data_IF_003130562606
#
_entry.id   IF_003130562606
#
_cell.length_a   1.000
_cell.length_b   1.000
_cell.length_c   1.000
_cell.angle_alpha   90.00
_cell.angle_beta   90.00
_cell.angle_gamma   90.00
#
_symmetry.space_group_name_H-M   'P 1'
#
loop_
_entity.id
_entity.type
_entity.pdbx_description
1 polymer ?
#
# COMPACT_ATOMS: atom_id res chain seq x y z
N UNK A 1 -48.89 -22.21 49.06
CA UNK A 1 -48.18 -20.43 48.83
C UNK A 1 -47.58 -21.69 47.45
N UNK A 2 -47.83 -20.86 46.59
CA UNK A 2 -46.80 -20.79 45.38
C UNK A 2 -45.74 -19.77 45.03
N UNK A 3 -44.56 -20.27 45.15
CA UNK A 3 -43.24 -19.82 44.90
C UNK A 3 -42.62 -19.69 43.01
N UNK A 4 -43.16 -18.50 43.15
CA UNK A 4 -42.60 -18.89 41.44
C UNK A 4 -40.80 -18.25 41.89
N UNK A 5 -39.88 -19.03 41.28
CA UNK A 5 -38.76 -19.04 40.92
C UNK A 5 -38.61 -19.10 39.45
N UNK A 6 -39.09 -17.90 39.26
CA UNK A 6 -39.04 -17.44 37.27
C UNK A 6 -38.10 -16.84 36.83
N UNK A 7 -36.88 -16.24 37.61
CA UNK A 7 -35.70 -15.53 37.03
C UNK A 7 -34.48 -15.94 36.93
N UNK A 8 -34.12 -17.51 37.51
CA UNK A 8 -32.63 -17.89 37.73
C UNK A 8 -32.29 -18.62 36.54
N UNK A 9 -33.02 -19.71 36.03
CA UNK A 9 -32.71 -20.31 35.15
C UNK A 9 -32.44 -19.56 33.44
N UNK A 10 -33.58 -18.65 33.56
CA UNK A 10 -33.35 -17.85 32.25
C UNK A 10 -31.99 -17.09 32.63
N UNK A 11 -31.19 -16.62 33.45
CA UNK A 11 -30.33 -15.64 33.29
C UNK A 11 -28.85 -16.44 32.98
N UNK A 12 -29.14 -17.74 33.61
CA UNK A 12 -27.78 -18.32 33.19
C UNK A 12 -27.46 -18.80 31.83
N UNK A 13 -28.60 -19.15 31.81
CA UNK A 13 -29.07 -19.71 29.85
C UNK A 13 -28.59 -18.57 29.30
N UNK A 14 -29.19 -17.03 29.50
CA UNK A 14 -28.74 -15.90 29.11
C UNK A 14 -26.80 -15.77 29.03
N UNK A 15 -26.48 -15.77 30.18
CA UNK A 15 -24.93 -15.79 30.29
C UNK A 15 -24.20 -17.24 29.10
N UNK A 16 -24.69 -18.40 29.19
CA UNK A 16 -23.97 -19.46 28.74
C UNK A 16 -23.84 -18.94 27.27
N UNK A 17 -25.29 -18.35 26.77
CA UNK A 17 -25.28 -17.99 24.99
C UNK A 17 -24.11 -16.84 25.20
N UNK A 18 -24.06 -15.79 26.00
CA UNK A 18 -22.80 -14.51 25.35
C UNK A 18 -21.67 -15.30 25.78
N UNK A 19 -21.43 -16.25 26.26
CA UNK A 19 -20.33 -16.66 26.69
C UNK A 19 -19.46 -17.48 25.10
N UNK A 20 -20.61 -18.48 25.04
CA UNK A 20 -20.44 -19.14 23.69
C UNK A 20 -20.72 -18.15 22.55
N UNK A 21 -21.48 -17.19 22.53
CA UNK A 21 -21.63 -16.05 21.33
C UNK A 21 -20.09 -15.39 21.17
N UNK A 22 -19.77 -15.43 22.29
CA UNK A 22 -18.08 -14.81 22.91
C UNK A 22 -16.87 -15.53 21.82
N UNK A 23 -17.12 -16.83 22.35
CA UNK A 23 -15.93 -17.53 21.52
C UNK A 23 -16.04 -17.82 19.94
N UNK A 24 -17.33 -17.11 19.42
CA UNK A 24 -17.70 -17.63 17.79
C UNK A 24 -16.66 -16.53 17.09
N UNK A 25 -15.99 -15.78 17.18
CA UNK A 25 -15.29 -14.51 16.96
C UNK A 25 -14.37 -15.13 16.23
N UNK A 26 -13.93 -14.53 15.28
CA UNK A 26 -12.81 -15.14 14.27
C UNK A 26 -11.83 -13.90 14.87
N UNK A 27 -12.08 -12.76 15.41
CA UNK A 27 -11.12 -11.75 15.92
C UNK A 27 -10.17 -11.86 17.13
N UNK A 28 -8.70 -11.71 16.54
CA UNK A 28 -7.99 -11.81 17.64
C UNK A 28 -7.74 -10.34 18.37
N UNK A 29 -8.00 -9.92 19.46
CA UNK A 29 -7.46 -9.00 20.22
C UNK A 29 -5.96 -8.62 20.46
N UNK A 30 -5.74 -9.89 20.36
CA UNK A 30 -3.74 -10.16 20.98
C UNK A 30 -3.13 -9.80 19.48
N UNK A 31 -3.56 -9.32 18.20
CA UNK A 31 -3.08 -8.87 16.89
C UNK A 31 -2.04 -7.88 17.20
N UNK A 32 -0.78 -7.68 17.18
CA UNK A 32 0.45 -6.34 17.43
C UNK A 32 0.01 -5.22 16.11
N UNK A 33 -1.24 -5.18 15.70
CA UNK A 33 -1.87 -3.76 14.82
C UNK A 33 -2.30 -3.28 15.49
N UNK A 34 -1.66 -1.99 15.64
CA UNK A 34 -3.00 -0.80 16.66
C UNK A 34 -3.81 -0.66 15.63
N UNK A 35 -5.06 -0.31 15.87
CA UNK A 35 -6.38 0.83 15.60
C UNK A 35 -6.03 2.06 15.64
N UNK A 36 -5.12 2.71 14.77
CA UNK A 36 -5.00 4.23 14.93
C UNK A 36 -6.07 5.19 14.15
N UNK A 37 -6.44 5.89 14.98
CA UNK A 37 -7.32 6.99 14.86
C UNK A 37 -7.01 7.86 13.43
N UNK A 38 -8.04 7.98 12.63
CA UNK A 38 -7.56 8.45 10.67
C UNK A 38 -7.09 9.85 11.26
N UNK A 39 -6.27 10.72 10.73
CA UNK A 39 -5.37 11.78 10.57
C UNK A 39 -5.44 12.26 9.05
N UNK A 40 -6.32 12.84 8.53
CA UNK A 40 -6.81 12.91 6.76
C UNK A 40 -5.45 13.68 6.68
N UNK A 41 -4.98 14.76 7.32
CA UNK A 41 -3.74 15.72 6.57
C UNK A 41 -2.42 14.91 6.60
N UNK A 42 -2.34 13.42 7.09
CA UNK A 42 -1.01 13.15 7.17
C UNK A 42 -0.51 11.70 6.62
N UNK A 43 0.40 11.81 5.66
CA UNK A 43 1.32 10.71 4.90
C UNK A 43 2.37 10.65 5.26
N UNK A 44 3.15 9.80 5.31
CA UNK A 44 2.04 8.35 4.94
C UNK A 44 1.52 7.73 5.72
N UNK A 45 0.17 6.86 5.52
CA UNK A 45 -0.94 6.41 6.28
C UNK A 45 -1.39 5.07 5.83
N UNK A 46 -0.74 4.87 5.15
CA UNK A 46 -1.56 3.18 4.52
C UNK A 46 -1.29 2.17 5.12
N UNK A 47 0.42 1.75 5.82
CA UNK A 47 0.41 1.11 6.17
C UNK A 47 1.15 1.78 7.49
N UNK A 48 2.22 2.56 7.80
CA UNK A 48 2.96 3.48 8.56
C UNK A 48 2.46 4.96 8.56
N UNK A 49 2.67 5.26 9.81
CA UNK A 49 2.83 6.59 10.20
C UNK A 49 3.94 7.55 9.72
N UNK A 50 4.02 8.73 9.22
CA UNK A 50 5.13 9.44 9.15
C UNK A 50 6.20 9.48 10.22
N UNK A 51 5.92 9.38 11.97
CA UNK A 51 6.42 8.65 13.27
C UNK A 51 7.50 7.64 12.50
N UNK A 52 7.12 6.62 12.18
CA UNK A 52 7.18 5.50 12.41
C UNK A 52 8.45 4.65 10.90
N UNK A 53 8.57 5.97 10.33
CA UNK A 53 9.74 6.52 9.29
C UNK A 53 11.54 6.25 9.34
N UNK A 54 11.51 7.05 10.54
CA UNK A 54 12.70 6.77 11.22
C UNK A 54 12.70 5.09 11.86
N UNK A 55 12.09 4.26 12.79
CA UNK A 55 12.21 3.43 12.96
C UNK A 55 12.62 2.42 11.76
N UNK A 56 11.51 2.44 10.65
CA UNK A 56 11.79 1.62 9.29
C UNK A 56 13.05 1.90 8.95
N UNK A 57 13.87 2.65 8.98
CA UNK A 57 14.97 3.17 8.51
C UNK A 57 15.95 2.42 9.16
N UNK A 58 16.01 2.64 10.89
CA UNK A 58 16.93 1.82 11.67
C UNK A 58 17.07 0.14 11.84
N UNK A 59 15.35 -0.22 10.93
CA UNK A 59 15.25 -1.37 10.97
C UNK A 59 16.10 -1.94 9.83
N UNK A 60 15.78 -1.35 8.26
CA UNK A 60 16.88 -1.47 7.47
C UNK A 60 18.59 -1.26 7.07
N UNK A 61 18.69 -0.48 8.42
CA UNK A 61 20.35 -0.85 8.72
C UNK A 61 20.51 -1.71 9.83
N UNK A 62 19.42 -2.75 10.09
CA UNK A 62 20.09 -3.20 11.07
C UNK A 62 19.41 -4.92 11.18
N UNK A 63 18.11 -5.03 11.74
CA UNK A 63 17.17 -5.88 11.68
C UNK A 63 16.74 -7.00 10.45
N UNK A 64 16.33 -6.18 9.50
CA UNK A 64 15.72 -5.79 8.36
C UNK A 64 17.11 -5.89 6.86
N UNK A 65 18.51 -5.29 7.22
CA UNK A 65 19.23 -5.34 6.26
C UNK A 65 19.08 -6.19 5.12
N UNK A 66 19.26 -7.40 5.44
CA UNK A 66 18.81 -8.42 4.70
C UNK A 66 17.61 -8.53 3.61
N UNK A 67 16.29 -7.62 3.94
CA UNK A 67 15.62 -7.09 2.99
C UNK A 67 15.13 -6.16 2.60
N UNK A 68 15.64 -5.31 3.32
CA UNK A 68 16.31 -3.90 2.47
C UNK A 68 17.83 -4.17 0.88
N UNK A 69 18.29 -5.17 1.46
CA UNK A 69 19.42 -5.39 0.16
C UNK A 69 18.52 -5.61 -1.18
N UNK A 70 17.34 -6.56 -0.94
CA UNK A 70 17.06 -7.06 -2.05
C UNK A 70 16.19 -5.69 -2.71
N UNK A 71 15.50 -5.08 -1.95
CA UNK A 71 15.07 -3.71 -2.53
C UNK A 71 16.24 -2.76 -3.24
N UNK A 72 17.57 -2.83 -2.47
CA UNK A 72 18.37 -1.70 -3.24
C UNK A 72 19.30 -2.60 -4.32
N UNK A 73 18.93 -3.89 -4.34
CA UNK A 73 19.33 -4.59 -5.90
C UNK A 73 18.61 -4.70 -7.15
N UNK A 74 16.93 -4.27 -6.43
CA UNK A 74 16.15 -4.46 -7.28
C UNK A 74 15.75 -2.52 -7.70
N UNK A 75 16.10 -2.01 -6.91
CA UNK A 75 16.61 -0.33 -7.23
C UNK A 75 17.63 -0.15 -8.26
N UNK A 76 18.77 -0.53 -7.83
CA UNK A 76 19.86 -0.80 -9.22
C UNK A 76 20.27 -0.71 -9.82
N UNK A 77 19.10 -2.20 -10.23
CA UNK A 77 18.72 -2.57 -11.29
C UNK A 77 17.96 -1.49 -12.28
N UNK A 78 17.20 -1.29 -11.63
CA UNK A 78 15.90 -0.20 -12.54
C UNK A 78 16.56 0.82 -13.02
N UNK A 79 17.63 1.48 -11.79
CA UNK A 79 18.78 2.97 -12.55
C UNK A 79 19.72 2.02 -13.37
N UNK A 80 19.69 1.46 -13.20
CA UNK A 80 21.04 0.64 -14.58
C UNK A 80 20.41 0.88 -16.13
N UNK A 81 19.07 0.74 -15.86
CA UNK A 81 18.41 0.24 -17.42
C UNK A 81 16.78 0.78 -16.53
N UNK A 82 17.12 2.39 -17.04
CA UNK A 82 15.58 3.41 -16.47
C UNK A 82 14.94 2.91 -17.52
N UNK A 83 15.70 3.23 -19.36
CA UNK A 83 14.42 2.81 -20.37
C UNK A 83 13.83 1.69 -20.65
N UNK A 84 14.16 0.42 -19.75
CA UNK A 84 13.77 -1.11 -19.59
C UNK A 84 12.55 -0.94 -18.75
N UNK A 85 12.37 -0.45 -17.38
CA UNK A 85 11.82 -0.11 -16.37
C UNK A 85 10.42 0.52 -16.00
N UNK A 86 10.72 1.41 -16.54
CA UNK A 86 9.84 3.22 -17.14
C UNK A 86 8.57 2.68 -17.56
N UNK A 87 7.25 2.80 -17.34
CA UNK A 87 6.32 2.89 -17.82
C UNK A 87 5.96 3.58 -19.82
N UNK A 88 6.08 2.70 -20.58
CA UNK A 88 6.21 3.89 -21.92
C UNK A 88 5.07 5.47 -21.85
N UNK A 89 5.36 6.38 -22.21
CA UNK A 89 4.75 7.10 -22.57
C UNK A 89 3.14 6.83 -23.64
N UNK A 90 3.87 6.35 -24.75
CA UNK A 90 2.76 5.62 -25.90
C UNK A 90 1.72 4.42 -24.96
N UNK A 91 0.40 5.18 -24.89
CA UNK A 91 -0.63 4.71 -24.37
C UNK A 91 -0.86 3.39 -25.21
N UNK A 92 -0.55 2.92 -26.40
CA UNK A 92 -0.36 1.68 -27.54
C UNK A 92 0.73 0.82 -26.90
N UNK A 93 1.97 1.05 -26.44
CA UNK A 93 3.23 0.38 -25.88
C UNK A 93 2.80 0.00 -24.33
N UNK A 94 2.14 0.95 -23.14
CA UNK A 94 1.79 0.53 -22.27
C UNK A 94 0.78 -0.45 -21.67
N UNK A 95 -0.21 -0.51 -22.91
CA UNK A 95 -1.22 -1.33 -22.82
C UNK A 95 -0.66 -2.45 -23.73
N UNK A 96 0.22 -2.65 -24.28
CA UNK A 96 0.22 -4.05 -25.45
C UNK A 96 -0.11 -5.18 -25.24
N UNK A 97 0.72 -5.16 -23.66
CA UNK A 97 1.29 -6.70 -22.81
C UNK A 97 0.51 -6.48 -21.21
N UNK A 98 0.73 -8.02 -21.30
CA UNK A 98 0.03 -7.83 -18.99
C UNK A 98 1.17 -6.91 -18.99
N UNK A 99 0.75 -6.05 -18.59
CA UNK A 99 1.45 -4.63 -17.85
C UNK A 99 1.56 -4.60 -16.02
N UNK A 100 1.22 -5.29 -15.31
CA UNK A 100 1.42 -5.63 -13.86
C UNK A 100 2.58 -5.03 -13.50
N UNK A 101 3.50 -5.50 -14.23
CA UNK A 101 4.93 -5.16 -13.58
C UNK A 101 5.17 -3.28 -13.39
N UNK A 102 4.22 -2.66 -13.74
CA UNK A 102 4.46 -1.60 -13.40
C UNK A 102 3.92 -1.21 -12.25
N UNK A 103 2.98 -1.35 -11.71
CA UNK A 103 2.48 -1.49 -10.45
C UNK A 103 3.19 -1.88 -9.26
N UNK A 104 3.75 -3.31 -9.83
CA UNK A 104 4.30 -4.16 -9.00
C UNK A 104 6.14 -3.57 -8.63
N UNK A 105 6.46 -2.74 -9.51
CA UNK A 105 8.07 -2.34 -9.44
C UNK A 105 7.89 -0.71 -8.74
N UNK A 106 6.61 -0.44 -8.88
CA UNK A 106 6.54 1.13 -8.47
C UNK A 106 6.50 0.86 -6.49
N UNK A 107 6.03 -0.08 -6.05
CA UNK A 107 5.87 -0.23 -4.33
C UNK A 107 7.21 -0.60 -4.00
N UNK A 108 8.01 -1.64 -5.01
CA UNK A 108 9.09 -1.61 -3.99
C UNK A 108 10.08 -0.29 -4.65
N UNK A 109 10.25 0.39 -5.34
CA UNK A 109 11.08 1.95 -5.77
C UNK A 109 10.44 2.60 -4.46
N UNK A 110 9.36 3.13 -4.04
CA UNK A 110 8.27 3.90 -3.12
C UNK A 110 9.03 3.26 -1.92
N UNK A 111 9.27 2.34 -1.68
CA UNK A 111 9.18 1.70 -0.26
C UNK A 111 10.92 2.29 0.15
N UNK A 112 12.03 1.96 -1.64
CA UNK A 112 13.25 2.02 -1.10
C UNK A 112 13.47 3.85 -1.07
N UNK A 113 12.69 4.58 -2.05
CA UNK A 113 12.55 5.97 -1.51
C UNK A 113 11.95 6.37 0.47
N UNK A 114 11.25 5.74 0.55
CA UNK A 114 11.25 5.69 2.05
C UNK A 114 12.29 5.59 2.89
N UNK A 115 13.06 4.62 2.51
CA UNK A 115 14.41 3.76 3.46
C UNK A 115 15.70 4.58 3.26
N UNK A 116 15.72 5.45 1.90
CA UNK A 116 17.05 6.48 1.76
C UNK A 116 16.57 7.89 0.74
N UNK A 117 15.77 8.41 2.08
CA UNK A 117 15.18 9.67 1.31
C UNK A 117 16.42 10.51 0.44
N UNK A 118 17.65 10.26 1.21
CA UNK A 118 18.67 10.89 0.50
C UNK A 118 19.20 10.86 -1.04
N UNK A 119 18.91 9.35 -1.61
CA UNK A 119 19.22 9.29 -2.63
C UNK A 119 18.10 9.81 -4.03
N UNK A 120 18.48 10.91 -4.50
CA UNK A 120 17.66 11.50 -5.22
C UNK A 120 17.35 11.40 -6.20
N UNK A 121 18.43 10.61 -7.28
CA UNK A 121 17.99 9.81 -8.30
C UNK A 121 17.04 8.55 -8.38
N UNK A 122 16.94 8.00 -7.50
CA UNK A 122 15.91 7.07 -7.00
C UNK A 122 14.59 7.69 -6.74
N UNK A 123 14.60 8.89 -6.46
CA UNK A 123 13.23 9.59 -5.85
C UNK A 123 13.00 10.50 -7.43
N UNK A 124 13.49 11.00 -8.32
CA UNK A 124 13.23 11.44 -9.18
C UNK A 124 12.87 10.76 -10.65
N UNK A 125 13.64 9.52 -10.33
CA UNK A 125 12.82 8.17 -10.99
C UNK A 125 11.60 8.03 -10.72
N UNK A 126 11.29 7.78 -9.27
CA UNK A 126 9.93 7.38 -8.66
C UNK A 126 9.12 8.53 -9.39
N UNK A 127 9.27 9.96 -9.15
CA UNK A 127 8.63 10.82 -10.07
C UNK A 127 8.22 10.92 -11.17
N UNK A 128 9.15 10.58 -12.11
CA UNK A 128 9.03 9.84 -13.91
C UNK A 128 8.03 9.04 -13.78
N UNK A 129 8.01 8.02 -13.40
CA UNK A 129 7.73 6.49 -13.15
C UNK A 129 5.96 6.87 -12.90
N UNK A 130 5.79 7.86 -11.81
CA UNK A 130 4.76 7.97 -11.64
C UNK A 130 3.61 9.22 -12.69
N UNK A 131 4.41 10.04 -13.12
CA UNK A 131 4.13 10.90 -14.11
C UNK A 131 3.95 9.73 -15.35
N UNK A 132 4.71 8.81 -15.97
CA UNK A 132 3.95 8.04 -16.82
C UNK A 132 2.36 7.20 -16.74
N UNK A 133 2.74 6.67 -15.55
CA UNK A 133 1.36 6.30 -15.34
C UNK A 133 0.07 6.86 -15.35
N UNK A 134 0.28 8.60 -14.37
CA UNK A 134 -0.60 9.11 -14.45
C UNK A 134 -1.30 9.68 -15.57
N UNK A 135 -0.02 9.44 -16.92
CA UNK A 135 -0.41 9.97 -18.62
C UNK A 135 -1.17 8.84 -19.45
N UNK A 136 -1.49 8.06 -18.17
CA UNK A 136 -1.80 6.61 -19.46
C UNK A 136 -4.01 7.11 -19.43
N UNK A 137 -4.31 7.16 -20.43
CA UNK A 137 -5.64 7.14 -20.83
C UNK A 137 -6.75 5.87 -19.78
N UNK A 138 -6.03 4.61 -20.08
CA UNK A 138 -6.75 3.66 -19.07
C UNK A 138 -5.39 2.22 -18.59
N UNK A 139 -5.58 2.04 -17.36
CA UNK A 139 -4.85 0.82 -17.53
C UNK A 139 -4.99 -0.72 -17.73
N UNK A 140 -6.08 -0.73 -18.19
CA UNK A 140 -6.29 -1.67 -18.89
C UNK A 140 -5.73 -2.40 -20.03
N UNK A 141 -5.27 -3.85 -19.74
CA UNK A 141 -4.57 -4.05 -20.96
C UNK A 141 -5.46 -4.34 -22.74
N UNK A 142 -4.93 -3.64 -23.48
CA UNK A 142 -5.74 -4.09 -24.78
C UNK A 142 -6.43 -5.15 -24.84
N UNK A 143 -6.00 -6.01 -25.01
CA UNK A 143 -6.87 -6.86 -25.83
C UNK A 143 -7.34 -7.91 -24.55
N UNK A 144 -7.76 -6.86 -23.37
CA UNK A 144 -8.24 -7.84 -22.24
C UNK A 144 -8.94 -6.74 -21.49
N UNK A 145 -10.15 -6.30 -22.38
CA UNK A 145 -10.53 -4.86 -21.35
C UNK A 145 -11.40 -5.67 -20.92
N UNK A 146 -12.08 -6.58 -20.36
CA UNK A 146 -12.95 -6.96 -19.23
C UNK A 146 -12.29 -7.78 -18.08
N UNK A 147 -10.98 -7.19 -17.76
CA UNK A 147 -10.21 -8.36 -16.71
C UNK A 147 -8.96 -6.86 -16.46
N UNK A 148 -10.08 -6.39 -14.86
CA UNK A 148 -9.53 -5.50 -13.91
C UNK A 148 -8.24 -5.71 -13.33
N UNK A 149 -7.28 -6.99 -13.10
CA UNK A 149 -6.53 -7.49 -12.74
C UNK A 149 -4.96 -6.44 -12.48
N UNK A 150 -5.07 -6.15 -14.00
CA UNK A 150 -3.83 -5.03 -14.54
C UNK A 150 -4.18 -3.51 -14.02
N UNK A 151 -5.42 -3.37 -14.28
CA UNK A 151 -5.91 -1.53 -13.32
C UNK A 151 -5.69 -1.97 -12.07
N UNK A 152 -6.07 -3.34 -11.17
CA UNK A 152 -5.78 -2.92 -9.97
C UNK A 152 -4.23 -3.41 -9.49
N UNK A 153 -3.38 -4.00 -10.41
CA UNK A 153 -1.72 -3.73 -10.07
C UNK A 153 -1.49 -2.03 -9.94
N UNK A 154 -1.84 -1.63 -11.42
CA UNK A 154 -1.60 -0.12 -11.16
C UNK A 154 -1.92 0.62 -10.27
N UNK A 155 -3.08 0.31 -10.13
CA UNK A 155 -3.79 0.98 -8.84
C UNK A 155 -3.25 1.17 -7.65
N UNK A 156 -3.10 -0.33 -7.25
CA UNK A 156 -2.86 -0.49 -5.78
C UNK A 156 -0.72 -0.12 -5.32
N UNK A 157 0.14 -0.18 -6.45
CA UNK A 157 1.31 0.61 -6.85
C UNK A 157 1.12 1.66 -6.64
N UNK A 158 0.55 2.47 -7.74
CA UNK A 158 0.40 3.72 -7.89
C UNK A 158 -0.09 4.09 -6.22
N UNK A 159 -1.27 4.27 -5.61
CA UNK A 159 -1.59 4.69 -4.65
C UNK A 159 -0.86 4.49 -3.18
N UNK A 160 -0.51 3.39 -3.58
CA UNK A 160 1.17 2.85 -2.54
C UNK A 160 2.21 4.01 -2.30
N UNK A 161 2.68 4.01 -3.50
CA UNK A 161 3.80 4.90 -4.17
C UNK A 161 3.24 6.72 -3.73
N UNK A 162 1.90 6.97 -4.05
CA UNK A 162 1.03 8.38 -4.00
C UNK A 162 1.27 8.83 -1.74
N UNK A 163 0.75 7.71 -1.42
CA UNK A 163 0.92 7.77 0.30
C UNK A 163 2.58 8.08 0.31
N UNK A 164 3.67 7.01 0.10
CA UNK A 164 5.18 6.47 0.42
C UNK A 164 5.84 8.33 0.28
N UNK A 165 5.14 8.48 -0.59
CA UNK A 165 5.70 9.45 -1.80
C UNK A 165 5.20 10.89 -1.47
N UNK A 166 3.81 10.82 -0.71
CA UNK A 166 3.56 12.45 -0.76
C UNK A 166 3.97 13.84 -0.73
N UNK A 167 4.91 13.90 0.22
CA UNK A 167 5.47 14.71 1.16
C UNK A 167 6.67 15.23 -0.02
N UNK A 168 7.19 14.51 -1.05
CA UNK A 168 8.31 14.65 -2.01
C UNK A 168 7.80 15.39 -3.35
N UNK A 169 5.90 14.74 -3.59
CA UNK A 169 5.32 15.81 -4.47
C UNK A 169 5.43 16.83 -4.52
N UNK A 170 5.61 17.37 -5.63
CA UNK A 170 5.30 18.87 -5.95
C UNK A 170 3.24 19.12 -5.78
N UNK A 171 3.25 19.81 -5.61
CA UNK A 171 1.30 20.55 -5.45
C UNK A 171 0.55 20.02 -6.39
N UNK A 172 1.42 20.24 -7.67
CA UNK A 172 0.41 19.89 -8.78
C UNK A 172 0.45 18.14 -9.02
N UNK A 173 1.32 18.03 -8.66
CA UNK A 173 1.65 16.32 -8.52
C UNK A 173 0.61 15.79 -7.91
N UNK A 174 0.69 16.25 -6.48
CA UNK A 174 -0.62 15.61 -5.19
C UNK A 174 -1.49 15.62 -5.80
N UNK A 175 -2.14 17.47 -6.90
CA UNK A 175 -3.26 17.06 -7.23
C UNK A 175 -3.68 16.41 -8.08
N UNK A 176 -2.89 15.94 -9.31
CA UNK A 176 -3.11 15.50 -10.66
C UNK A 176 -3.10 13.63 -10.37
N UNK A 177 -2.04 13.14 -9.31
CA UNK A 177 -2.02 12.07 -8.92
C UNK A 177 -3.25 11.40 -7.88
N UNK A 178 -4.25 12.67 -7.32
CA UNK A 178 -5.11 11.99 -6.58
C UNK A 178 -6.25 11.65 -7.43
N UNK A 179 -6.08 12.55 -8.82
CA UNK A 179 -7.39 12.70 -9.72
C UNK A 179 -7.36 11.16 -10.20
N UNK A 180 -6.07 10.69 -10.31
CA UNK A 180 -6.02 9.37 -11.07
C UNK A 180 -6.61 8.08 -10.71
N UNK A 181 -6.37 8.39 -8.75
CA UNK A 181 -6.45 7.40 -8.00
C UNK A 181 -8.38 7.19 -7.82
#
# INVERSE_FOLDING_TARGET
MRTHTRGAPSVFFICLLCCVSAFITDENPEVMIPFTNANYDSHPMLYFSRKDVAELQLRAASSHEHIAARLTEAVHTMLTNPLEYLPPWDPKEYSARWNEIYGNNLGALAMFCVLYPENTEARDMAKDYMERMAAQPSWLVKDAPWDEVPLAHSLVGFATAYDFLYNYLSKTQQETFLEVI
#
